data_IF_945009664538
#
_entry.id   IF_945009664538
#
_cell.length_a   1.000
_cell.length_b   1.000
_cell.length_c   1.000
_cell.angle_alpha   90.00
_cell.angle_beta   90.00
_cell.angle_gamma   90.00
#
_symmetry.space_group_name_H-M   'P 1'
#
loop_
_entity.id
_entity.type
_entity.pdbx_description
1 polymer ?
#
# COMPACT_ATOMS: atom_id res chain seq x y z
N UNK A 1 -5.37 4.55 27.28
CA UNK A 1 -5.55 3.72 27.78
C UNK A 1 -4.46 2.53 27.56
N UNK A 2 -4.11 2.05 25.95
CA UNK A 2 -3.34 1.64 25.91
C UNK A 2 -2.24 1.64 26.47
N UNK A 3 -1.49 2.42 26.94
CA UNK A 3 -0.03 3.01 27.60
C UNK A 3 -0.07 2.67 28.81
N UNK A 4 -1.65 2.84 29.71
CA UNK A 4 -1.57 2.62 31.38
C UNK A 4 -2.54 1.11 31.01
N UNK A 5 -2.00 0.02 30.33
CA UNK A 5 -2.50 -1.19 30.58
C UNK A 5 -4.04 -1.74 30.61
N UNK A 6 -4.72 -0.81 30.45
CA UNK A 6 -6.03 -1.29 30.76
C UNK A 6 -6.08 -2.14 29.77
N UNK A 7 -7.27 -3.66 29.54
CA UNK A 7 -7.52 -4.27 28.80
C UNK A 7 -8.43 -3.58 28.33
N UNK A 8 -8.82 -4.18 26.71
CA UNK A 8 -10.25 -4.09 25.80
C UNK A 8 -11.28 -4.54 26.40
N UNK A 9 -12.47 -4.21 25.80
CA UNK A 9 -13.45 -5.39 25.95
C UNK A 9 -13.22 -6.44 25.17
N UNK A 10 -13.26 -7.46 25.56
CA UNK A 10 -12.60 -9.17 24.73
C UNK A 10 -11.49 -9.27 24.43
N UNK A 11 -10.86 -8.39 24.96
CA UNK A 11 -9.18 -8.76 25.42
C UNK A 11 -8.81 -10.56 25.95
N UNK A 12 -10.06 -11.13 26.66
CA UNK A 12 -9.32 -12.22 27.07
C UNK A 12 -10.12 -13.46 26.15
N UNK A 13 -10.74 -12.96 25.14
CA UNK A 13 -11.34 -13.76 24.32
C UNK A 13 -10.01 -14.91 23.37
N UNK A 14 -10.62 -15.98 23.39
CA UNK A 14 -10.03 -17.19 22.30
C UNK A 14 -9.97 -16.94 21.34
N UNK A 15 -9.08 -15.84 20.42
CA UNK A 15 -9.39 -16.11 18.71
C UNK A 15 -8.79 -16.79 17.84
N UNK A 16 -8.88 -17.56 17.26
CA UNK A 16 -8.13 -18.57 16.12
C UNK A 16 -7.09 -18.18 15.33
N UNK A 17 -7.63 -16.87 15.14
CA UNK A 17 -6.41 -15.62 13.96
C UNK A 17 -6.05 -14.27 15.11
N UNK A 18 -5.63 -13.96 15.89
CA UNK A 18 -5.99 -12.54 16.49
C UNK A 18 -5.04 -11.67 15.36
N UNK A 19 -5.09 -10.53 15.41
CA UNK A 19 -4.96 -9.41 14.60
C UNK A 19 -3.61 -9.02 15.41
N UNK A 20 -2.35 -8.17 14.57
CA UNK A 20 -1.55 -7.10 16.00
C UNK A 20 -1.75 -6.32 16.55
N UNK A 21 -3.37 -5.83 16.47
CA UNK A 21 -4.28 -4.90 17.44
C UNK A 21 -5.16 -5.81 18.05
N UNK A 22 -4.86 -7.35 18.61
CA UNK A 22 -5.76 -7.75 19.35
C UNK A 22 -5.84 -7.56 20.27
N UNK A 23 -7.09 -7.00 21.36
CA UNK A 23 -6.79 -6.90 22.78
C UNK A 23 -6.62 -5.54 23.31
N UNK A 24 -6.03 -4.94 22.22
CA UNK A 24 -5.99 -3.36 22.58
C UNK A 24 -7.49 -2.48 22.12
N UNK A 25 -7.57 -1.66 22.54
CA UNK A 25 -8.44 -0.25 22.47
C UNK A 25 -8.25 0.48 21.13
N UNK A 26 -8.90 0.45 20.35
CA UNK A 26 -9.32 0.99 19.07
C UNK A 26 -9.93 2.41 19.28
N UNK A 27 -10.24 3.73 18.71
CA UNK A 27 -10.62 4.75 18.27
C UNK A 27 -12.28 4.85 17.87
N UNK A 28 -12.20 3.82 16.89
CA UNK A 28 -13.56 2.91 16.49
C UNK A 28 -14.46 2.13 17.64
N UNK A 29 -13.90 1.66 18.35
CA UNK A 29 -14.56 0.90 19.66
C UNK A 29 -15.33 2.01 21.00
N UNK A 30 -14.12 3.28 20.63
CA UNK A 30 -14.43 4.21 21.81
C UNK A 30 -15.81 5.03 21.14
N UNK A 31 -15.36 5.66 20.03
CA UNK A 31 -16.14 6.71 19.22
C UNK A 31 -17.09 5.79 18.22
N UNK A 32 -16.74 4.93 17.66
CA UNK A 32 -17.46 4.41 16.24
C UNK A 32 -18.73 5.35 15.35
N UNK A 33 -19.77 4.80 14.80
CA UNK A 33 -20.24 6.47 14.31
C UNK A 33 -21.59 5.90 14.98
N UNK A 34 -21.50 7.45 14.99
CA UNK A 34 -22.56 8.69 15.26
C UNK A 34 -24.02 8.57 14.82
N UNK A 35 -24.05 8.55 13.32
CA UNK A 35 -25.51 8.09 12.86
C UNK A 35 -25.51 6.85 13.11
N UNK A 36 -25.33 5.81 13.30
CA UNK A 36 -25.34 3.99 12.88
C UNK A 36 -25.30 3.73 15.12
N UNK A 37 -25.10 5.01 15.67
CA UNK A 37 -24.85 5.18 17.35
C UNK A 37 -24.58 3.86 17.60
N UNK A 38 -22.80 3.75 17.24
CA UNK A 38 -22.22 2.64 17.37
C UNK A 38 -21.07 3.19 18.08
N UNK A 39 -20.69 2.19 18.82
CA UNK A 39 -19.11 2.74 19.46
C UNK A 39 -19.67 3.03 20.92
N UNK A 40 -18.83 2.82 22.50
CA UNK A 40 -19.04 2.86 23.69
C UNK A 40 -19.66 4.36 23.81
N UNK A 41 -19.27 5.38 23.60
CA UNK A 41 -19.63 6.75 23.62
C UNK A 41 -21.21 6.87 22.95
N UNK A 42 -21.10 5.74 22.30
CA UNK A 42 -22.88 6.14 21.30
C UNK A 42 -23.86 5.73 21.80
N UNK A 43 -23.12 4.33 22.90
CA UNK A 43 -24.21 3.77 23.58
C UNK A 43 -25.34 4.31 24.62
N UNK A 44 -26.95 3.88 24.28
CA UNK A 44 -28.12 4.83 24.81
C UNK A 44 -28.26 3.90 26.65
N UNK A 45 -27.53 2.75 26.40
CA UNK A 45 -27.96 2.42 27.58
C UNK A 45 -27.33 2.99 29.02
N UNK A 46 -26.14 3.75 28.76
CA UNK A 46 -25.37 4.26 29.89
C UNK A 46 -26.48 5.56 30.37
N UNK A 47 -27.27 5.90 29.94
CA UNK A 47 -28.36 6.58 30.37
C UNK A 47 -30.11 6.09 30.72
N UNK A 48 -29.79 4.79 30.58
CA UNK A 48 -30.60 3.85 31.29
C UNK A 48 -31.82 3.60 29.86
N UNK A 49 -31.54 3.75 28.76
CA UNK A 49 -32.24 3.92 27.18
C UNK A 49 -32.06 2.62 26.63
N UNK A 50 -32.72 1.39 26.63
CA UNK A 50 -32.41 0.50 25.68
C UNK A 50 -33.76 0.10 24.25
N UNK A 51 -32.58 0.35 23.34
CA UNK A 51 -33.10 0.75 21.87
C UNK A 51 -33.05 -0.56 21.37
N UNK A 52 -34.02 -1.52 21.03
CA UNK A 52 -33.64 -2.60 20.36
C UNK A 52 -34.66 -2.29 18.87
N UNK A 53 -34.18 -3.07 17.74
CA UNK A 53 -35.11 -3.54 16.27
C UNK A 53 -34.43 -2.21 15.24
N UNK A 54 -33.21 -1.49 16.05
CA UNK A 54 -32.32 -0.48 15.10
C UNK A 54 -31.99 -0.64 13.48
N UNK A 55 -31.76 -1.62 13.06
CA UNK A 55 -31.16 -2.72 12.00
C UNK A 55 -32.14 -3.72 11.56
N UNK A 56 -32.07 -4.07 10.19
CA UNK A 56 -32.38 -5.20 9.28
C UNK A 56 -31.25 -5.56 8.31
N UNK A 57 -32.10 -6.93 7.62
CA UNK A 57 -30.90 -7.45 6.99
C UNK A 57 -31.39 -7.24 5.47
N UNK A 58 -31.15 -6.85 4.72
CA UNK A 58 -32.07 -6.82 3.67
C UNK A 58 -30.83 -7.66 2.52
N UNK A 59 -31.70 -7.82 1.90
CA UNK A 59 -30.47 -9.06 0.18
C UNK A 59 -30.35 -7.80 -0.55
N UNK A 60 -29.22 -7.86 -1.25
CA UNK A 60 -28.74 -6.84 -2.11
C UNK A 60 -29.75 -7.94 -3.23
N UNK A 61 -29.92 -7.25 -4.61
CA UNK A 61 -30.53 -8.19 -5.41
C UNK A 61 -29.01 -8.48 -6.55
N UNK A 62 -28.40 -7.51 -6.90
CA UNK A 62 -27.34 -7.80 -7.36
C UNK A 62 -25.86 -8.77 -6.96
N UNK A 63 -25.97 -8.29 -5.87
CA UNK A 63 -24.58 -8.98 -5.35
C UNK A 63 -25.23 -10.20 -4.36
N UNK A 64 -26.35 -10.55 -4.46
CA UNK A 64 -26.95 -11.71 -3.55
C UNK A 64 -26.47 -11.67 -1.45
N UNK A 65 -25.92 -10.90 -1.29
CA UNK A 65 -25.12 -10.97 0.06
C UNK A 65 -26.45 -9.98 0.78
N UNK A 66 -25.97 -10.27 1.49
CA UNK A 66 -27.42 -9.61 3.28
C UNK A 66 -26.69 -8.70 3.79
N UNK A 67 -27.00 -7.20 3.78
CA UNK A 67 -26.49 -6.20 3.84
C UNK A 67 -27.63 -5.63 5.36
N UNK A 68 -26.95 -4.99 5.84
CA UNK A 68 -27.25 -4.27 7.48
C UNK A 68 -28.07 -3.00 7.09
N UNK A 69 -29.16 -2.83 7.33
CA UNK A 69 -29.68 -1.42 6.74
C UNK A 69 -30.06 -0.90 8.45
N UNK A 70 -30.05 0.38 8.38
CA UNK A 70 -30.33 1.01 9.47
C UNK A 70 -32.26 1.13 9.29
N UNK A 71 -32.98 0.99 10.69
CA UNK A 71 -34.03 1.06 10.42
C UNK A 71 -34.80 2.86 10.74
N UNK A 72 -35.79 3.17 10.43
CA UNK A 72 -36.19 4.63 10.67
C UNK A 72 -36.59 4.83 12.21
N UNK A 73 -36.21 5.68 12.80
CA UNK A 73 -36.80 5.49 14.38
C UNK A 73 -37.63 5.41 14.74
N UNK A 74 -38.52 5.79 14.08
CA UNK A 74 -40.23 4.92 14.35
C UNK A 74 -40.21 3.99 14.84
N UNK A 75 -39.53 2.63 14.11
CA UNK A 75 -39.72 1.59 14.18
C UNK A 75 -38.73 0.76 15.29
N UNK A 76 -38.12 2.00 15.73
CA UNK A 76 -37.45 1.39 17.02
C UNK A 76 -37.99 1.65 18.00
N UNK A 77 -38.05 -0.08 19.13
CA UNK A 77 -38.50 -0.19 20.55
C UNK A 77 -37.53 0.33 21.14
N UNK A 78 -37.91 1.85 21.96
CA UNK A 78 -37.42 1.89 22.58
C UNK A 78 -38.00 1.72 24.57
N UNK A 79 -37.07 1.04 25.28
CA UNK A 79 -37.46 1.14 26.70
C UNK A 79 -36.66 1.71 27.71
N UNK A 80 -37.05 2.92 28.62
CA UNK A 80 -36.38 3.50 29.53
C UNK A 80 -36.29 2.57 30.99
N UNK A 81 -35.15 2.07 30.88
CA UNK A 81 -34.89 1.36 32.44
C UNK A 81 -33.50 2.31 32.84
N UNK A 82 -34.69 3.13 34.19
CA UNK A 82 -33.62 4.33 34.52
C UNK A 82 -32.59 3.54 35.81
N UNK A 83 -32.93 2.32 36.49
CA UNK A 83 -32.25 1.88 37.13
C UNK A 83 -30.72 1.25 36.43
N UNK A 84 -30.97 1.21 35.13
CA UNK A 84 -29.81 0.51 34.31
C UNK A 84 -28.71 1.94 34.01
N UNK A 85 -29.39 3.40 34.47
CA UNK A 85 -28.30 4.37 34.24
C UNK A 85 -26.78 4.59 35.09
N UNK A 86 -25.85 4.72 34.35
CA UNK A 86 -24.57 5.14 35.09
C UNK A 86 -24.18 6.42 34.71
N UNK A 87 -24.61 7.19 33.60
CA UNK A 87 -24.15 8.67 33.25
C UNK A 87 -25.54 9.57 33.49
N UNK A 88 -25.39 10.34 33.89
CA UNK A 88 -26.40 11.46 34.46
C UNK A 88 -26.81 12.48 32.97
N UNK A 89 -27.63 12.21 32.61
CA UNK A 89 -28.37 13.11 31.25
C UNK A 89 -27.62 14.13 31.06
N UNK A 90 -27.10 15.11 31.89
CA UNK A 90 -26.53 16.25 31.29
C UNK A 90 -25.06 15.94 30.82
N UNK A 91 -24.79 15.28 31.46
CA UNK A 91 -22.96 14.72 30.78
C UNK A 91 -22.76 14.16 29.88
N UNK A 92 -24.22 13.14 29.25
CA UNK A 92 -24.40 12.40 28.17
C UNK A 92 -24.32 13.68 26.96
N UNK A 93 -25.47 14.75 27.09
CA UNK A 93 -25.80 15.92 26.53
C UNK A 93 -24.34 16.31 25.90
N UNK A 94 -23.80 16.75 26.94
CA UNK A 94 -22.54 17.65 26.55
C UNK A 94 -21.30 16.98 25.74
N UNK A 95 -20.98 15.74 26.12
CA UNK A 95 -20.62 15.10 25.65
C UNK A 95 -21.04 14.60 24.12
N UNK A 96 -22.39 14.44 23.87
CA UNK A 96 -22.76 14.22 22.23
C UNK A 96 -22.73 15.61 21.42
N UNK A 97 -22.83 17.01 22.22
CA UNK A 97 -22.49 17.96 21.53
C UNK A 97 -21.32 18.44 20.97
N UNK A 98 -20.35 18.34 21.98
CA UNK A 98 -18.82 17.95 21.80
C UNK A 98 -18.38 17.09 20.55
N UNK A 99 -18.88 16.14 20.13
CA UNK A 99 -18.88 14.92 19.04
C UNK A 99 -18.92 15.85 17.61
N UNK A 100 -20.86 16.12 17.86
CA UNK A 100 -20.98 16.94 17.00
C UNK A 100 -20.21 18.15 16.47
N UNK A 101 -19.99 18.69 17.39
CA UNK A 101 -18.86 19.99 16.71
C UNK A 101 -17.70 19.45 16.26
N UNK A 102 -16.64 18.57 16.79
CA UNK A 102 -15.65 18.10 16.12
C UNK A 102 -15.90 17.71 14.91
N UNK A 103 -16.83 16.88 14.73
CA UNK A 103 -16.93 16.22 13.44
C UNK A 103 -17.41 17.44 12.23
N UNK A 104 -17.90 18.50 12.90
CA UNK A 104 -18.25 19.31 11.78
C UNK A 104 -16.97 20.46 11.77
N UNK A 105 -16.02 20.51 12.70
CA UNK A 105 -14.65 21.24 12.43
C UNK A 105 -13.97 20.52 11.38
N UNK A 106 -13.91 18.97 11.83
CA UNK A 106 -13.35 18.03 10.62
C UNK A 106 -13.72 17.93 9.43
N UNK A 107 -15.12 18.47 8.97
CA UNK A 107 -15.49 18.20 7.49
C UNK A 107 -15.29 19.69 7.45
N UNK A 108 -15.52 20.96 7.87
CA UNK A 108 -14.77 22.23 7.60
C UNK A 108 -13.77 22.16 6.80
N UNK A 109 -12.43 21.38 8.12
CA UNK A 109 -11.23 21.04 7.80
C UNK A 109 -10.93 20.18 6.16
N UNK A 110 -11.44 19.30 5.75
CA UNK A 110 -11.72 18.57 4.58
C UNK A 110 -12.25 19.23 3.48
N UNK A 111 -13.13 20.05 3.28
CA UNK A 111 -13.67 20.88 2.39
C UNK A 111 -12.76 21.80 2.59
N UNK A 112 -12.25 22.79 3.14
CA UNK A 112 -11.31 23.47 2.78
C UNK A 112 -10.00 22.82 2.39
N UNK A 113 -9.34 21.96 2.75
CA UNK A 113 -8.08 21.08 2.19
C UNK A 113 -8.48 20.57 0.45
N UNK A 114 -9.62 20.02 0.46
CA UNK A 114 -10.21 19.81 -0.97
C UNK A 114 -10.18 20.87 -1.59
N UNK A 115 -10.86 22.26 -1.40
CA UNK A 115 -10.08 23.65 -1.75
C UNK A 115 -9.23 24.22 -2.36
N UNK A 116 -8.27 23.90 -1.17
CA UNK A 116 -7.02 23.84 -1.79
C UNK A 116 -6.01 23.53 -2.46
N UNK A 117 -6.23 21.51 -2.42
CA UNK A 117 -6.32 20.86 -3.31
C UNK A 117 -6.61 20.82 -4.47
N UNK A 118 -7.67 21.04 -5.00
CA UNK A 118 -8.13 21.57 -6.18
C UNK A 118 -6.97 23.00 -6.90
N UNK A 119 -6.83 23.51 -5.62
CA UNK A 119 -6.28 24.98 -6.70
C UNK A 119 -4.89 24.92 -6.95
N UNK A 120 -4.47 24.01 -5.79
CA UNK A 120 -2.78 23.49 -6.30
C UNK A 120 -2.51 22.74 -7.34
N UNK A 121 -3.47 21.97 -6.99
CA UNK A 121 -3.70 21.06 -8.62
C UNK A 121 -4.05 21.72 -9.91
N UNK A 122 -4.69 22.78 -9.66
CA UNK A 122 -5.45 23.26 -10.57
C UNK A 122 -3.86 24.21 -11.38
N UNK A 123 -3.40 25.33 -10.64
CA UNK A 123 -1.99 25.53 -10.55
C UNK A 123 -0.45 24.75 -10.75
N UNK A 124 -0.50 23.75 -11.02
CA UNK A 124 0.28 22.59 -10.84
C UNK A 124 -0.22 22.09 -12.95
N UNK A 125 -0.89 22.34 -12.68
CA UNK A 125 -1.81 21.83 -14.29
C UNK A 125 -1.75 22.62 -15.24
N UNK A 126 -1.97 24.07 -14.74
CA UNK A 126 -1.77 24.94 -15.87
C UNK A 126 -0.54 25.72 -15.93
N UNK A 127 0.41 25.64 -14.94
CA UNK A 127 1.60 26.56 -14.90
C UNK A 127 2.43 25.41 -15.33
N UNK A 128 2.96 24.61 -14.45
CA UNK A 128 3.89 23.69 -14.75
C UNK A 128 3.65 22.14 -15.43
N UNK A 129 2.60 22.33 -15.83
CA UNK A 129 2.51 20.68 -16.97
C UNK A 129 2.21 21.46 -18.53
N UNK A 130 2.37 22.08 -18.84
CA UNK A 130 2.18 23.23 -20.52
C UNK A 130 2.76 21.83 -21.09
N UNK A 131 2.13 21.76 -22.56
CA UNK A 131 2.61 20.71 -23.49
C UNK A 131 4.56 21.27 -23.44
N UNK A 132 4.82 22.19 -23.58
CA UNK A 132 6.18 22.53 -23.81
C UNK A 132 6.75 22.23 -22.75
N UNK A 133 6.30 22.26 -21.72
CA UNK A 133 7.09 21.74 -20.57
C UNK A 133 7.63 20.45 -20.14
N UNK A 134 6.38 19.92 -19.95
CA UNK A 134 6.72 18.06 -20.76
C UNK A 134 7.35 17.94 -21.51
N UNK A 135 7.48 18.29 -22.73
CA UNK A 135 7.90 17.94 -23.56
C UNK A 135 9.59 17.95 -23.56
N UNK A 136 9.82 18.84 -22.84
CA UNK A 136 10.95 19.47 -22.48
C UNK A 136 11.75 18.17 -21.37
N UNK A 137 10.99 18.42 -20.59
CA UNK A 137 11.23 16.75 -19.78
C UNK A 137 11.12 15.75 -20.35
N UNK A 138 10.20 15.21 -21.17
CA UNK A 138 10.60 13.78 -21.44
C UNK A 138 11.75 14.07 -22.65
N UNK A 139 12.02 15.23 -23.48
CA UNK A 139 13.12 15.22 -24.11
C UNK A 139 14.70 15.01 -23.26
N UNK A 140 14.74 15.45 -21.84
CA UNK A 140 15.83 15.92 -21.03
C UNK A 140 16.13 14.32 -20.51
N UNK A 141 14.64 13.33 -20.26
CA UNK A 141 15.11 12.03 -19.47
C UNK A 141 15.00 11.15 -20.91
N UNK A 142 14.86 10.67 -21.73
CA UNK A 142 15.55 10.41 -22.77
C UNK A 142 16.92 10.28 -23.12
N UNK A 143 17.19 12.12 -23.18
CA UNK A 143 18.27 11.85 -23.36
C UNK A 143 19.87 11.34 -21.94
N UNK A 144 19.07 11.59 -21.14
CA UNK A 144 19.61 10.96 -19.74
C UNK A 144 19.74 9.42 -20.13
N UNK A 145 18.38 8.75 -20.35
CA UNK A 145 18.19 7.19 -20.57
C UNK A 145 18.78 6.72 -21.19
N UNK A 146 19.21 7.46 -22.75
CA UNK A 146 19.52 7.17 -23.80
C UNK A 146 21.03 6.52 -23.33
N UNK A 147 21.96 7.88 -22.88
CA UNK A 147 23.72 7.53 -22.30
C UNK A 147 23.16 5.87 -21.77
N UNK A 148 22.72 6.05 -20.32
CA UNK A 148 22.77 4.89 -19.49
C UNK A 148 22.57 3.71 -20.00
N UNK A 149 21.33 4.16 -20.93
CA UNK A 149 21.46 2.23 -21.87
C UNK A 149 22.75 1.89 -22.84
N UNK A 150 22.78 2.72 -23.66
CA UNK A 150 23.99 2.90 -24.70
C UNK A 150 25.59 1.95 -23.70
N UNK A 151 25.55 2.54 -22.62
CA UNK A 151 26.70 2.01 -21.44
C UNK A 151 26.63 0.96 -21.17
N UNK A 152 25.38 0.64 -20.36
CA UNK A 152 25.24 -0.73 -20.21
C UNK A 152 25.35 -2.05 -21.56
N UNK A 153 25.14 -1.11 -22.78
CA UNK A 153 24.48 -2.36 -23.96
C UNK A 153 26.05 -2.84 -24.41
N UNK A 154 26.79 -1.72 -24.77
CA UNK A 154 28.07 -1.99 -24.50
C UNK A 154 29.22 -2.59 -23.84
N UNK A 155 29.01 -2.30 -21.94
CA UNK A 155 29.12 -3.86 -21.24
C UNK A 155 28.76 -4.73 -21.25
N UNK A 156 27.27 -5.32 -21.90
CA UNK A 156 26.82 -6.51 -22.21
C UNK A 156 28.06 -7.23 -22.93
N UNK A 157 28.18 -6.54 -24.36
CA UNK A 157 28.79 -7.13 -25.20
C UNK A 157 29.82 -7.17 -25.11
N UNK A 158 30.95 -6.50 -23.94
CA UNK A 158 32.08 -7.08 -23.27
C UNK A 158 32.07 -8.14 -22.61
N UNK A 159 31.07 -8.34 -21.65
CA UNK A 159 30.53 -9.21 -20.89
C UNK A 159 30.45 -10.77 -21.66
N UNK A 160 29.59 -10.43 -22.80
CA UNK A 160 29.52 -11.78 -23.57
C UNK A 160 30.37 -12.13 -24.88
N UNK A 161 31.34 -11.03 -25.02
CA UNK A 161 32.70 -11.68 -25.53
C UNK A 161 33.89 -12.38 -24.59
N UNK A 162 33.94 -11.77 -23.11
CA UNK A 162 34.91 -12.34 -22.51
C UNK A 162 33.92 -13.76 -22.21
N UNK A 163 33.00 -13.93 -22.24
CA UNK A 163 32.15 -15.40 -21.82
C UNK A 163 32.58 -16.35 -22.93
N UNK A 164 32.57 -15.75 -24.34
CA UNK A 164 32.77 -16.56 -25.65
C UNK A 164 34.26 -17.18 -25.20
N UNK A 165 35.41 -16.48 -25.16
CA UNK A 165 36.67 -16.51 -24.92
C UNK A 165 37.00 -17.97 -23.77
N UNK A 166 35.80 -17.52 -22.73
CA UNK A 166 35.94 -18.80 -21.76
C UNK A 166 35.49 -19.87 -21.16
N UNK A 167 34.48 -19.71 -22.82
CA UNK A 167 33.99 -21.18 -23.08
C UNK A 167 35.04 -21.30 -24.22
N UNK A 168 35.21 -21.04 -24.80
CA UNK A 168 36.41 -21.73 -26.22
C UNK A 168 38.08 -22.19 -25.16
N UNK A 169 38.30 -21.76 -23.83
CA UNK A 169 39.21 -22.35 -23.50
C UNK A 169 38.80 -23.55 -22.79
N UNK A 170 37.65 -23.44 -21.95
CA UNK A 170 37.13 -24.86 -21.21
C UNK A 170 37.11 -25.88 -22.36
N UNK A 171 36.35 -25.31 -23.96
CA UNK A 171 35.96 -26.53 -24.16
C UNK A 171 37.67 -27.15 -25.28
N UNK A 172 38.32 -25.53 -25.37
CA UNK A 172 39.76 -26.52 -25.39
C UNK A 172 40.82 -27.17 -24.83
N UNK A 173 40.52 -27.05 -23.36
CA UNK A 173 40.97 -27.86 -22.21
C UNK A 173 40.20 -29.26 -22.37
N UNK A 174 38.79 -29.34 -22.32
CA UNK A 174 37.64 -30.86 -22.40
C UNK A 174 38.63 -31.49 -23.76
N UNK A 175 39.04 -30.91 -24.93
CA UNK A 175 39.59 -31.53 -25.55
C UNK A 175 40.73 -31.87 -25.19
N UNK A 176 41.47 -31.78 -24.83
CA UNK A 176 43.14 -31.84 -23.77
C UNK A 176 43.07 -33.28 -23.16
N UNK A 177 41.62 -32.94 -22.16
CA UNK A 177 41.36 -34.37 -21.43
C UNK A 177 41.12 -35.70 -22.11
N UNK A 178 40.27 -35.39 -22.90
CA UNK A 178 39.91 -36.40 -24.46
C UNK A 178 41.04 -37.12 -24.57
N UNK A 179 42.08 -36.42 -25.21
CA UNK A 179 43.31 -37.20 -25.87
C UNK A 179 44.25 -37.35 -24.48
N UNK A 180 44.04 -37.56 -23.11
CA UNK A 180 44.54 -38.55 -22.19
C UNK A 180 45.37 -37.74 -21.39
N UNK A 181 45.54 -36.17 -21.53
CA UNK A 181 46.12 -35.25 -20.97
C UNK A 181 45.45 -35.22 -19.96
N UNK A 182 45.85 -35.54 -18.86
CA UNK A 182 45.44 -35.83 -17.31
C UNK A 182 46.33 -35.01 -16.05
N UNK A 183 46.44 -33.91 -15.88
CA UNK A 183 47.41 -33.28 -14.83
C UNK A 183 46.68 -32.72 -14.00
N UNK A 184 47.64 -32.66 -12.48
CA UNK A 184 46.60 -31.24 -11.53
C UNK A 184 47.04 -30.23 -12.40
N UNK A 185 47.59 -29.05 -13.40
CA UNK A 185 47.51 -28.07 -13.81
C UNK A 185 46.29 -27.76 -15.16
N UNK A 186 45.85 -29.14 -15.85
CA UNK A 186 44.42 -28.97 -16.25
C UNK A 186 43.56 -29.00 -15.64
N UNK A 187 43.08 -29.96 -14.52
CA UNK A 187 42.23 -29.52 -13.28
C UNK A 187 42.18 -28.39 -13.03
N UNK A 188 43.30 -27.82 -12.35
CA UNK A 188 43.07 -26.27 -11.71
C UNK A 188 42.78 -25.05 -12.61
N UNK A 189 43.26 -25.33 -14.03
CA UNK A 189 42.87 -24.62 -15.08
C UNK A 189 41.34 -24.79 -15.23
N UNK A 190 40.67 -26.00 -15.99
CA UNK A 190 39.12 -26.41 -15.83
C UNK A 190 38.71 -25.70 -14.79
N UNK A 191 38.83 -25.82 -13.32
CA UNK A 191 38.31 -25.21 -12.27
C UNK A 191 38.28 -23.53 -12.00
N UNK A 192 39.60 -22.96 -12.78
CA UNK A 192 39.63 -21.46 -12.63
C UNK A 192 38.62 -21.07 -13.97
N UNK A 193 38.50 -21.37 -15.44
CA UNK A 193 38.04 -21.45 -15.98
C UNK A 193 35.98 -20.98 -16.29
N UNK A 194 35.70 -22.52 -15.27
CA UNK A 194 34.77 -22.79 -14.81
C UNK A 194 33.85 -21.32 -13.72
N UNK A 195 35.04 -21.09 -13.43
CA UNK A 195 34.54 -19.76 -11.93
C UNK A 195 34.65 -18.91 -12.99
N UNK A 196 35.34 -18.59 -13.80
CA UNK A 196 35.43 -17.43 -14.33
C UNK A 196 33.77 -17.22 -15.34
N UNK A 197 33.72 -18.05 -16.07
CA UNK A 197 32.23 -18.15 -16.36
C UNK A 197 31.44 -18.20 -15.44
N UNK A 198 31.08 -18.25 -13.98
CA UNK A 198 30.44 -18.51 -13.63
C UNK A 198 30.02 -16.85 -12.99
N UNK A 199 31.10 -15.95 -12.83
CA UNK A 199 31.06 -15.03 -12.25
C UNK A 199 30.73 -13.98 -14.06
N UNK A 200 30.70 -14.44 -15.31
CA UNK A 200 30.44 -13.50 -16.11
C UNK A 200 29.08 -13.99 -16.58
N UNK A 201 28.40 -15.01 -16.57
CA UNK A 201 27.02 -15.58 -16.27
C UNK A 201 26.57 -14.95 -15.05
N UNK A 202 26.79 -14.27 -13.70
CA UNK A 202 25.76 -13.94 -13.32
C UNK A 202 26.30 -11.73 -13.25
N UNK A 203 27.20 -11.88 -13.78
CA UNK A 203 27.29 -10.12 -14.50
C UNK A 203 26.13 -10.15 -15.27
N UNK A 204 26.16 -11.14 -16.49
CA UNK A 204 24.65 -10.73 -17.69
C UNK A 204 23.35 -10.30 -17.06
N UNK A 205 23.12 -11.74 -15.99
CA UNK A 205 21.92 -11.90 -15.60
C UNK A 205 21.66 -11.24 -14.10
N UNK A 206 22.59 -9.54 -13.97
CA UNK A 206 22.10 -8.62 -13.24
C UNK A 206 20.95 -8.18 -13.69
N UNK A 207 19.58 -8.07 -12.76
CA UNK A 207 18.53 -7.79 -12.85
C UNK A 207 18.38 -5.97 -13.67
N UNK A 208 17.80 -5.36 -14.45
CA UNK A 208 17.72 -3.82 -14.64
C UNK A 208 17.72 -3.57 -13.28
N UNK A 209 18.23 -2.03 -13.06
CA UNK A 209 18.21 -1.50 -11.51
C UNK A 209 16.47 -1.12 -11.67
N UNK A 210 16.13 -0.44 -10.95
CA UNK A 210 15.18 0.73 -10.46
C UNK A 210 14.70 1.71 -11.18
N UNK A 211 15.99 1.85 -10.87
CA UNK A 211 15.94 3.40 -12.66
C UNK A 211 15.85 2.97 -13.78
N UNK A 212 16.53 1.68 -14.29
CA UNK A 212 16.20 1.37 -15.59
C UNK A 212 14.67 0.79 -15.98
N UNK A 213 14.48 0.26 -14.92
CA UNK A 213 12.49 -0.20 -15.18
C UNK A 213 11.63 1.11 -15.16
N UNK A 214 12.17 2.30 -14.50
CA UNK A 214 11.67 3.49 -14.45
C UNK A 214 12.18 4.31 -15.53
N UNK A 215 13.19 4.30 -16.20
CA UNK A 215 13.41 4.89 -17.53
C UNK A 215 12.24 3.88 -18.85
N UNK A 216 12.11 2.68 -18.84
CA UNK A 216 11.29 2.23 -19.65
C UNK A 216 9.96 2.52 -19.41
N UNK A 217 9.46 3.05 -18.09
CA UNK A 217 7.98 3.78 -18.19
C UNK A 217 7.54 4.97 -18.24
N UNK A 218 8.65 5.59 -18.12
CA UNK A 218 8.84 7.55 -18.24
C UNK A 218 7.88 7.70 -19.72
N UNK A 219 8.13 7.26 -20.76
CA UNK A 219 7.68 7.78 -21.92
C UNK A 219 6.38 7.49 -22.23
N UNK A 220 5.54 6.16 -21.73
CA UNK A 220 4.23 5.72 -21.56
C UNK A 220 3.59 6.71 -21.05
N UNK A 221 4.24 7.11 -19.43
CA UNK A 221 3.49 7.80 -18.64
C UNK A 221 2.92 9.02 -18.93
N UNK A 222 3.80 9.91 -19.61
CA UNK A 222 3.70 11.28 -20.52
C UNK A 222 2.49 11.03 -21.53
N UNK A 223 2.19 9.97 -21.86
CA UNK A 223 1.25 9.54 -22.94
C UNK A 223 0.03 9.19 -22.53
N UNK A 224 -0.16 8.74 -21.10
CA UNK A 224 -0.84 8.38 -20.64
C UNK A 224 -1.64 9.52 -19.72
N UNK A 225 -1.27 10.64 -19.08
CA UNK A 225 -1.12 11.80 -18.83
C UNK A 225 -2.24 12.32 -19.78
N UNK A 226 -1.46 12.77 -20.98
CA UNK A 226 -2.43 13.48 -22.03
C UNK A 226 -4.03 12.73 -22.59
N UNK A 227 -4.32 11.43 -22.10
CA UNK A 227 -5.14 10.78 -22.43
C UNK A 227 -6.64 11.00 -20.87
N UNK A 228 -5.71 11.19 -19.73
CA UNK A 228 -6.68 10.92 -18.62
C UNK A 228 -7.16 12.38 -18.49
N UNK A 229 -6.97 13.54 -19.12
CA UNK A 229 -7.36 14.90 -19.33
C UNK A 229 -8.01 15.30 -20.15
#
# INVERSE_FOLDING_TARGET
MNQRHIPAPGATYRRKRPSRHYGTWSASVLHGDLQQATGMLSNPVYIGRVIWNRREWLMNPETKRRVPRLRPESDWIITEQLDLRIIPQPLWDRVQQRRKSQSQQTQLGEDQNTYYEERCLAALRDELLTPDAVERIIQKVNRLLAGRQRERQLELERLHRQLATVEDEIANIMKAIKAGILTASTKQALEQAEAERAKLLAGIAMPTTKADKMALLLPRIAERYRTIV
#
